data_IF_083963379414
#
_entry.id   IF_083963379414
#
_cell.length_a   1.000
_cell.length_b   1.000
_cell.length_c   1.000
_cell.angle_alpha   90.00
_cell.angle_beta   90.00
_cell.angle_gamma   90.00
#
_symmetry.space_group_name_H-M   'P 1'
#
loop_
_entity.id
_entity.type
_entity.pdbx_description
1 polymer ?
#
# COMPACT_ATOMS: atom_id res chain seq x y z
N UNK A 1 -0.42 10.66 17.19
CA UNK A 1 -0.07 9.22 17.44
C UNK A 1 1.47 9.42 16.97
N UNK A 2 1.70 9.25 15.94
CA UNK A 2 3.09 9.23 15.39
C UNK A 2 4.04 10.49 16.03
N UNK A 3 3.96 11.41 16.56
CA UNK A 3 4.74 12.33 17.30
C UNK A 3 4.77 11.76 18.50
N UNK A 4 4.16 11.21 19.21
CA UNK A 4 4.10 10.53 20.53
C UNK A 4 4.90 9.74 20.74
N UNK A 5 4.85 8.47 19.70
CA UNK A 5 5.42 7.39 19.33
C UNK A 5 7.06 7.66 18.78
N UNK A 6 7.36 8.51 18.10
CA UNK A 6 8.49 9.21 17.77
C UNK A 6 9.44 9.52 19.41
N UNK A 7 8.09 10.13 19.97
CA UNK A 7 9.19 10.69 21.32
C UNK A 7 9.70 9.96 22.36
N UNK A 8 8.90 9.10 22.37
CA UNK A 8 8.91 7.23 23.10
C UNK A 8 9.96 6.78 22.66
N UNK A 9 10.18 6.34 21.28
CA UNK A 9 11.12 5.58 20.81
C UNK A 9 12.06 5.99 21.22
N UNK A 10 12.49 8.07 21.14
CA UNK A 10 13.76 8.56 21.29
C UNK A 10 13.62 8.85 22.48
N UNK A 11 13.45 8.14 23.51
CA UNK A 11 13.58 8.46 24.87
C UNK A 11 13.94 6.71 25.54
N UNK A 12 14.06 5.52 24.59
CA UNK A 12 14.26 4.56 25.05
C UNK A 12 15.48 4.32 24.66
N UNK A 13 16.72 4.28 25.31
CA UNK A 13 18.25 4.00 25.25
C UNK A 13 18.40 2.65 24.58
N UNK A 14 17.40 1.86 25.17
CA UNK A 14 17.95 0.15 24.66
C UNK A 14 17.62 0.55 22.99
N UNK A 15 16.96 1.24 22.50
CA UNK A 15 16.55 1.53 20.99
C UNK A 15 17.28 2.34 20.17
N UNK A 16 18.95 2.54 20.84
CA UNK A 16 19.25 4.13 20.19
C UNK A 16 19.06 5.30 20.63
N UNK A 17 18.17 5.55 21.46
CA UNK A 17 17.88 6.67 21.94
C UNK A 17 17.45 7.64 20.40
N UNK A 18 17.54 9.10 20.81
CA UNK A 18 17.21 9.92 19.49
C UNK A 18 18.22 9.93 18.51
N UNK A 19 19.45 8.98 18.84
CA UNK A 19 20.57 9.03 17.67
C UNK A 19 20.11 7.50 16.58
N UNK A 20 19.38 6.80 17.13
CA UNK A 20 18.59 5.48 16.45
C UNK A 20 19.52 4.21 16.28
N UNK A 21 19.08 3.35 15.75
CA UNK A 21 20.08 1.77 16.44
C UNK A 21 20.38 1.83 14.53
N UNK A 22 21.56 1.36 14.70
CA UNK A 22 22.12 0.92 13.51
C UNK A 22 22.12 -0.71 13.46
N UNK A 23 22.60 -1.65 12.33
CA UNK A 23 22.55 -2.87 12.03
C UNK A 23 24.44 -3.20 12.43
N UNK A 24 24.76 -3.95 13.20
CA UNK A 24 26.43 -4.76 13.19
C UNK A 24 26.90 -4.82 12.02
N UNK A 25 28.17 -3.89 11.61
CA UNK A 25 28.58 -4.16 10.14
C UNK A 25 29.09 -5.48 9.65
N UNK A 26 28.42 -6.01 9.13
CA UNK A 26 28.35 -7.36 8.35
C UNK A 26 26.94 -8.53 8.47
N UNK A 27 25.92 -7.74 9.44
CA UNK A 27 24.82 -8.95 9.32
C UNK A 27 24.48 -8.88 7.79
N UNK A 28 24.21 -8.42 6.96
CA UNK A 28 23.68 -8.09 5.55
C UNK A 28 24.49 -8.86 4.81
N UNK A 29 25.34 -9.02 5.01
CA UNK A 29 26.62 -10.03 4.42
C UNK A 29 26.26 -11.60 4.59
N UNK A 30 25.91 -11.60 6.04
CA UNK A 30 25.90 -13.18 6.28
C UNK A 30 24.13 -13.64 6.83
N UNK A 31 22.94 -12.91 5.21
CA UNK A 31 22.31 -13.44 5.39
C UNK A 31 21.99 -14.68 4.65
N UNK A 32 20.94 -14.98 5.49
CA UNK A 32 20.73 -16.40 4.67
C UNK A 32 20.00 -16.15 3.26
N UNK A 33 21.38 -17.16 1.92
CA UNK A 33 21.14 -17.21 0.62
C UNK A 33 22.27 -16.42 -0.04
N UNK A 34 22.21 -14.86 0.63
CA UNK A 34 23.48 -14.02 0.24
C UNK A 34 24.85 -14.79 0.06
N UNK A 35 25.28 -16.04 0.17
CA UNK A 35 26.45 -16.90 0.30
C UNK A 35 25.96 -17.57 -1.05
N UNK A 36 25.30 -18.02 -1.41
CA UNK A 36 23.92 -18.84 -2.91
C UNK A 36 23.53 -17.85 -3.81
N UNK A 37 23.51 -17.05 -3.71
CA UNK A 37 23.41 -15.84 -4.51
C UNK A 37 25.11 -15.35 -5.33
N UNK A 38 25.76 -14.96 -3.93
CA UNK A 38 27.39 -14.46 -4.43
C UNK A 38 27.90 -15.75 -5.24
N UNK A 39 27.91 -17.08 -4.84
CA UNK A 39 28.34 -18.56 -5.49
C UNK A 39 27.59 -18.82 -6.94
N UNK A 40 26.17 -17.96 -7.25
CA UNK A 40 25.66 -18.59 -8.09
C UNK A 40 25.93 -17.64 -9.81
N UNK A 41 25.95 -16.18 -8.98
CA UNK A 41 25.93 -15.11 -9.87
C UNK A 41 27.16 -14.62 -9.78
N UNK A 42 28.22 -14.81 -9.25
CA UNK A 42 29.74 -14.48 -9.46
C UNK A 42 29.74 -12.93 -9.01
N UNK A 43 29.34 -12.41 -8.12
CA UNK A 43 29.05 -10.87 -7.96
C UNK A 43 29.36 -10.71 -6.64
N UNK A 44 29.88 -9.41 -6.52
CA UNK A 44 30.23 -9.06 -4.71
C UNK A 44 29.35 -9.33 -3.57
N UNK A 45 29.66 -9.36 -2.07
CA UNK A 45 28.83 -9.79 -1.32
C UNK A 45 27.98 -8.58 -1.49
N UNK A 46 28.13 -7.52 -1.71
CA UNK A 46 27.47 -6.45 -1.57
C UNK A 46 26.30 -6.61 -2.41
N UNK A 47 26.55 -6.34 -3.77
CA UNK A 47 25.69 -6.84 -4.97
C UNK A 47 24.44 -7.80 -4.59
N UNK A 48 25.42 -9.20 -3.90
CA UNK A 48 24.48 -10.01 -3.62
C UNK A 48 23.78 -10.45 -2.78
N UNK A 49 23.61 -9.03 -1.67
CA UNK A 49 22.73 -8.64 -0.40
C UNK A 49 21.96 -7.61 -1.01
N UNK A 50 21.92 -7.14 -2.10
CA UNK A 50 20.93 -6.16 -2.46
C UNK A 50 20.49 -6.74 -3.86
N UNK A 51 20.53 -7.75 -3.98
CA UNK A 51 19.88 -8.41 -5.26
C UNK A 51 18.86 -9.65 -4.03
N UNK A 52 19.26 -9.80 -2.93
CA UNK A 52 18.70 -10.66 -2.18
C UNK A 52 17.69 -9.57 -1.36
N UNK A 53 17.79 -8.40 -1.21
CA UNK A 53 16.84 -7.89 -0.84
C UNK A 53 15.93 -7.23 -1.45
N UNK A 54 16.14 -6.66 -2.85
CA UNK A 54 15.44 -6.88 -3.77
C UNK A 54 14.43 -7.94 -4.53
N UNK A 55 14.94 -9.23 -4.43
CA UNK A 55 13.98 -10.49 -4.22
C UNK A 55 13.13 -10.84 -3.00
N UNK A 56 13.53 -10.36 -1.93
CA UNK A 56 12.28 -10.27 -0.82
C UNK A 56 11.41 -9.53 -0.83
N UNK A 57 11.85 -7.75 -1.53
CA UNK A 57 10.37 -7.25 -1.04
C UNK A 57 9.15 -7.25 -2.52
N UNK A 58 10.46 -7.75 -3.25
CA UNK A 58 8.99 -7.95 -4.13
C UNK A 58 8.47 -9.59 -4.51
N UNK A 59 8.79 -10.36 -3.18
CA UNK A 59 8.12 -11.46 -3.21
C UNK A 59 6.92 -10.87 -2.19
N UNK A 60 7.59 -10.31 -1.43
CA UNK A 60 7.04 -9.55 -0.05
C UNK A 60 5.82 -9.11 -1.18
N UNK A 61 5.77 -7.72 -1.74
CA UNK A 61 4.83 -7.03 -2.32
C UNK A 61 3.74 -8.14 -3.29
N UNK A 62 4.39 -8.98 -3.71
CA UNK A 62 3.25 -9.94 -4.32
C UNK A 62 2.53 -10.82 -3.50
N UNK A 63 2.93 -11.50 -2.52
CA UNK A 63 2.14 -12.06 -1.33
C UNK A 63 1.11 -11.24 -0.81
N UNK A 64 1.90 -9.69 -0.96
CA UNK A 64 0.65 -8.56 -0.43
C UNK A 64 -0.53 -8.74 -0.61
N UNK A 65 0.08 -8.26 -2.03
CA UNK A 65 -0.79 -8.12 -3.43
C UNK A 65 -2.37 -9.45 -3.44
N UNK A 66 -1.97 -10.46 -3.26
CA UNK A 66 -2.43 -11.94 -3.50
C UNK A 66 -3.32 -12.01 -2.32
N UNK A 67 -2.51 -12.04 -0.75
CA UNK A 67 -3.67 -11.68 0.66
C UNK A 67 -4.67 -10.71 0.44
N UNK A 68 -4.14 -9.64 -0.09
CA UNK A 68 -5.35 -8.27 -0.17
C UNK A 68 -6.26 -8.98 -1.35
N UNK A 69 -5.99 -9.70 -2.44
CA UNK A 69 -6.74 -9.88 -2.96
C UNK A 69 -7.75 -11.14 -2.66
N UNK A 70 -7.20 -12.18 -1.70
CA UNK A 70 -7.68 -13.45 -1.30
C UNK A 70 -8.69 -12.67 -0.07
N UNK A 71 -8.60 -12.06 0.28
CA UNK A 71 -9.29 -11.40 1.49
C UNK A 71 -10.36 -10.58 1.20
N UNK A 72 -10.15 -9.97 0.38
CA UNK A 72 -11.33 -8.77 -0.29
C UNK A 72 -12.09 -9.88 -1.31
N UNK A 73 -11.79 -11.29 -1.95
CA UNK A 73 -12.61 -11.90 -2.59
C UNK A 73 -13.73 -13.06 -1.60
N UNK A 74 -13.24 -12.87 0.09
CA UNK A 74 -13.25 -13.79 0.94
C UNK A 74 -15.12 -13.17 1.84
N UNK A 75 -15.70 -13.83 2.54
CA UNK A 75 -16.90 -13.53 2.82
C UNK A 75 -16.39 -11.99 4.01
N UNK A 76 -15.30 -12.46 3.96
CA UNK A 76 -14.97 -10.93 4.79
C UNK A 76 -14.88 -9.57 3.83
N UNK A 77 -14.69 -9.17 2.44
CA UNK A 77 -14.67 -8.75 2.07
C UNK A 77 -16.41 -7.98 1.20
N UNK A 78 -17.06 -9.41 1.54
CA UNK A 78 -18.83 -8.62 1.17
C UNK A 78 -18.89 -8.00 2.33
N UNK A 79 -18.64 -8.80 3.66
CA UNK A 79 -19.01 -7.74 4.62
C UNK A 79 -18.59 -6.37 5.00
N UNK A 80 -17.14 -6.25 4.52
CA UNK A 80 -16.43 -4.49 3.95
C UNK A 80 -17.52 -3.69 2.94
N UNK A 81 -17.82 -4.54 1.87
CA UNK A 81 -18.72 -3.70 0.68
C UNK A 81 -20.30 -3.30 1.09
N UNK A 82 -20.64 -4.25 2.33
CA UNK A 82 -21.84 -3.88 3.08
C UNK A 82 -21.83 -3.12 4.02
N UNK A 83 -20.82 -2.86 4.61
CA UNK A 83 -20.22 -1.53 5.45
C UNK A 83 -20.43 -0.25 5.01
N UNK A 84 -19.16 -0.22 3.48
CA UNK A 84 -19.38 0.57 2.79
C UNK A 84 -20.74 1.26 2.29
N UNK A 85 -21.36 0.70 2.02
CA UNK A 85 -22.77 0.95 1.71
C UNK A 85 -23.48 1.23 2.51
N UNK A 86 -23.89 0.99 3.35
CA UNK A 86 -24.67 0.85 4.88
C UNK A 86 -24.16 0.41 6.18
N UNK A 87 -23.57 0.87 6.85
CA UNK A 87 -23.14 0.54 8.09
C UNK A 87 -24.27 0.03 9.62
N UNK A 88 -25.42 0.32 9.02
CA UNK A 88 -26.50 0.09 9.94
C UNK A 88 -27.24 -0.96 9.27
N UNK A 89 -27.37 -1.16 7.88
CA UNK A 89 -28.43 -2.34 7.25
C UNK A 89 -27.09 -3.71 7.92
N UNK A 90 -25.98 -3.20 7.27
CA UNK A 90 -24.67 -4.94 7.60
C UNK A 90 -24.88 -4.94 8.99
N UNK A 91 -24.98 -4.10 10.14
CA UNK A 91 -25.46 -4.51 11.21
C UNK A 91 -26.68 -5.41 11.29
N UNK A 92 -27.65 -4.81 11.09
CA UNK A 92 -28.58 -5.48 10.89
C UNK A 92 -28.80 -7.22 10.54
N UNK A 93 -28.14 -7.50 9.58
CA UNK A 93 -27.85 -9.04 9.15
C UNK A 93 -26.69 -9.25 9.30
N UNK A 94 -26.65 -9.06 10.68
CA UNK A 94 -25.31 -9.88 11.20
C UNK A 94 -24.17 -9.49 11.36
N UNK A 95 -23.48 -8.57 10.16
CA UNK A 95 -22.37 -8.03 10.36
C UNK A 95 -21.54 -7.40 11.45
N UNK A 96 -20.79 -7.92 11.61
CA UNK A 96 -20.08 -7.11 13.13
C UNK A 96 -18.87 -6.07 12.22
N UNK A 97 -19.31 -4.57 12.32
CA UNK A 97 -17.89 -3.75 11.49
C UNK A 97 -16.31 -3.65 12.01
N UNK A 98 -16.38 -3.96 13.44
CA UNK A 98 -15.70 -3.58 14.25
C UNK A 98 -14.35 -5.00 14.43
N UNK A 99 -14.98 -6.23 14.29
CA UNK A 99 -14.18 -6.91 13.79
C UNK A 99 -13.53 -6.93 12.52
N UNK A 100 -14.66 -6.84 11.76
CA UNK A 100 -14.21 -6.47 10.23
C UNK A 100 -12.93 -5.44 9.82
N UNK A 101 -13.58 -4.44 10.84
CA UNK A 101 -11.90 -3.16 10.48
C UNK A 101 -10.62 -3.50 10.89
N UNK A 102 -10.72 -4.30 12.20
CA UNK A 102 -9.67 -4.74 13.42
C UNK A 102 -8.92 -5.95 12.18
N UNK A 103 -9.31 -6.79 11.41
CA UNK A 103 -8.80 -8.27 10.69
C UNK A 103 -8.25 -7.32 9.59
N UNK A 104 -8.56 -5.85 9.14
CA UNK A 104 -8.29 -5.07 7.93
C UNK A 104 -6.78 -4.39 8.63
N UNK A 105 -7.12 -4.10 9.36
CA UNK A 105 -6.01 -3.13 10.39
C UNK A 105 -4.71 -4.62 10.45
N UNK A 106 -5.23 -5.63 11.21
CA UNK A 106 -4.40 -6.86 11.42
C UNK A 106 -3.47 -7.02 10.27
N UNK A 107 -4.00 -7.25 8.83
CA UNK A 107 -3.24 -7.37 7.69
C UNK A 107 -2.84 -6.21 7.34
N UNK A 108 -2.81 -5.52 7.17
CA UNK A 108 -2.14 -3.94 6.99
C UNK A 108 -0.98 -3.72 8.13
N UNK A 109 -1.45 -3.88 9.28
CA UNK A 109 -0.37 -3.63 10.10
C UNK A 109 1.29 -4.74 9.39
N UNK A 110 0.40 -6.18 9.98
CA UNK A 110 1.58 -7.10 9.35
C UNK A 110 2.29 -6.98 8.53
N UNK A 111 1.78 -6.46 7.10
CA UNK A 111 2.74 -6.26 5.71
C UNK A 111 3.40 -5.19 6.20
N UNK A 112 3.37 -4.26 6.84
CA UNK A 112 3.95 -2.70 6.96
C UNK A 112 4.66 -3.21 7.78
N UNK A 113 4.69 -4.06 8.48
CA UNK A 113 5.70 -4.38 9.80
C UNK A 113 6.71 -5.03 9.14
N UNK A 114 6.43 -6.12 8.39
CA UNK A 114 7.10 -6.38 7.32
C UNK A 114 8.67 -5.60 6.20
N UNK A 115 7.63 -4.97 5.70
CA UNK A 115 7.90 -3.68 4.87
C UNK A 115 9.16 -2.84 5.40
N UNK A 116 9.13 -2.31 6.77
CA UNK A 116 9.68 -2.21 7.91
C UNK A 116 11.35 -2.30 7.62
N UNK A 117 10.97 -3.93 8.28
CA UNK A 117 12.05 -4.85 8.79
C UNK A 117 12.79 -4.66 7.15
N UNK A 118 12.86 -4.89 5.87
CA UNK A 118 13.21 -4.87 4.71
C UNK A 118 14.12 -3.58 4.62
N UNK A 119 13.64 -2.69 4.82
CA UNK A 119 13.87 -1.32 4.86
C UNK A 119 15.40 -1.18 5.71
N UNK A 120 15.26 -1.36 7.05
CA UNK A 120 15.83 -1.35 8.01
C UNK A 120 17.57 -2.00 7.79
N UNK A 121 16.97 -2.95 6.57
CA UNK A 121 17.90 -4.34 6.65
C UNK A 121 18.51 -2.88 5.19
N UNK A 122 18.10 -2.45 4.32
CA UNK A 122 18.31 -1.67 2.98
C UNK A 122 19.17 -0.40 3.63
N UNK A 123 18.83 -0.23 4.47
CA UNK A 123 19.38 1.65 4.98
C UNK A 123 20.04 1.23 6.29
N UNK A 124 20.62 -0.04 6.81
CA UNK A 124 21.37 -0.41 7.84
C UNK A 124 21.15 0.49 8.76
N UNK A 125 20.66 1.49 8.83
CA UNK A 125 20.56 2.81 10.64
C UNK A 125 18.91 3.15 9.98
N UNK A 126 18.90 2.87 11.36
CA UNK A 126 17.26 3.80 11.27
C UNK A 126 17.44 4.99 12.30
N UNK A 127 16.88 6.30 12.27
CA UNK A 127 16.67 7.23 13.42
C UNK A 127 15.08 7.37 13.46
N UNK A 128 14.63 7.71 14.91
CA UNK A 128 13.35 7.82 15.23
C UNK A 128 12.74 8.78 14.25
N UNK A 129 13.21 10.11 13.87
CA UNK A 129 12.71 10.80 13.19
C UNK A 129 12.54 10.63 12.03
N UNK A 130 13.04 9.62 10.73
CA UNK A 130 13.09 8.97 9.68
C UNK A 130 12.36 7.77 9.85
N UNK A 131 12.12 7.37 10.76
CA UNK A 131 10.93 6.03 11.23
C UNK A 131 9.40 6.37 11.19
N UNK A 132 9.85 7.79 11.66
CA UNK A 132 8.53 8.30 12.03
C UNK A 132 8.00 9.50 11.37
N UNK A 133 8.65 9.37 10.16
CA UNK A 133 8.62 10.85 8.90
C UNK A 133 7.03 10.33 8.65
N UNK A 134 6.08 11.73 8.47
CA UNK A 134 4.84 12.18 7.54
C UNK A 134 5.01 11.89 6.29
N UNK A 135 6.32 12.85 6.42
CA UNK A 135 6.29 13.28 4.35
C UNK A 135 6.64 11.60 3.89
N UNK A 136 7.39 10.90 4.51
CA UNK A 136 7.79 9.64 3.78
C UNK A 136 6.97 8.46 3.86
N UNK A 137 6.01 8.46 4.88
CA UNK A 137 5.27 7.34 5.45
C UNK A 137 3.84 6.97 4.89
N UNK A 138 3.15 8.73 5.28
CA UNK A 138 2.36 9.15 5.09
C UNK A 138 1.97 9.56 3.57
N UNK A 139 2.25 10.75 3.29
CA UNK A 139 1.98 12.07 2.05
C UNK A 139 2.39 11.27 1.05
N UNK A 140 3.67 10.51 0.74
CA UNK A 140 3.67 9.71 -0.38
C UNK A 140 2.90 8.74 -0.17
N UNK A 141 2.72 8.29 0.63
CA UNK A 141 1.49 6.71 0.11
C UNK A 141 0.25 6.78 -0.01
N UNK A 142 -0.42 8.21 0.35
CA UNK A 142 -1.46 9.10 -0.11
C UNK A 142 -1.67 9.47 -2.11
N UNK A 143 -0.47 9.58 -2.05
CA UNK A 143 -0.01 10.49 -2.92
C UNK A 143 -0.40 9.94 -4.39
N UNK A 144 0.35 8.43 -4.23
CA UNK A 144 0.50 7.03 -4.95
C UNK A 144 -0.39 6.59 -4.64
N UNK A 145 -1.63 6.54 -4.16
CA UNK A 145 -2.99 5.90 -3.87
C UNK A 145 -3.80 6.39 -4.66
N UNK A 146 -3.68 7.97 -4.33
CA UNK A 146 -4.60 8.96 -5.06
C UNK A 146 -4.51 9.11 -6.55
N UNK A 147 -3.10 9.27 -6.75
CA UNK A 147 -3.01 9.45 -8.46
C UNK A 147 -3.40 7.71 -9.23
N UNK A 148 -2.75 6.58 -8.45
CA UNK A 148 -3.13 5.09 -9.03
C UNK A 148 -4.78 4.85 -9.06
N UNK A 149 -5.43 5.29 -8.19
CA UNK A 149 -6.74 5.45 -7.96
C UNK A 149 -7.83 4.82 -7.16
N UNK A 150 -8.11 5.56 -5.43
CA UNK A 150 -9.03 4.73 -4.62
C UNK A 150 -9.79 3.82 -4.77
N UNK A 151 -9.48 2.59 -4.37
CA UNK A 151 -10.60 1.60 -4.28
C UNK A 151 -10.41 0.41 -5.50
N UNK A 152 -9.18 0.58 -5.98
CA UNK A 152 -8.61 -0.46 -6.74
C UNK A 152 -7.62 -1.08 -6.62
N UNK A 153 -7.30 -2.20 -6.92
CA UNK A 153 -6.27 -2.97 -6.60
C UNK A 153 -4.92 -2.88 -7.59
N UNK A 154 -5.10 -2.47 -8.77
CA UNK A 154 -4.06 -2.14 -9.60
C UNK A 154 -3.80 -0.58 -9.21
N UNK A 155 -4.16 0.36 -8.85
CA UNK A 155 -4.17 1.35 -8.81
C UNK A 155 -2.65 1.65 -8.01
N UNK A 156 -2.84 1.52 -6.90
CA UNK A 156 -1.39 1.74 -5.97
C UNK A 156 -0.12 1.45 -7.33
N UNK A 157 -0.21 0.37 -7.87
CA UNK A 157 0.80 0.02 -8.44
C UNK A 157 1.34 0.92 -10.02
N UNK A 158 0.29 1.58 -10.37
CA UNK A 158 0.51 2.19 -11.66
C UNK A 158 1.12 3.67 -10.58
N UNK A 159 0.29 4.06 -9.28
CA UNK A 159 0.84 5.48 -8.46
C UNK A 159 2.05 5.36 -8.30
N UNK A 160 3.02 4.00 -7.76
CA UNK A 160 4.63 4.12 -7.87
C UNK A 160 5.16 4.24 -8.95
N UNK A 161 4.61 3.43 -10.35
CA UNK A 161 5.21 3.81 -11.44
C UNK A 161 5.16 5.16 -11.69
N UNK A 162 4.38 6.07 -11.88
CA UNK A 162 4.08 7.59 -12.34
C UNK A 162 5.11 8.33 -10.77
N UNK A 163 4.38 8.03 -9.66
CA UNK A 163 5.36 8.33 -8.92
C UNK A 163 7.02 8.20 -8.71
N UNK A 164 7.20 7.01 -9.26
CA UNK A 164 8.70 6.96 -9.53
C UNK A 164 9.72 7.73 -10.41
N UNK A 165 8.52 7.77 -11.90
CA UNK A 165 9.00 8.17 -12.87
C UNK A 165 9.07 9.95 -12.09
N UNK A 166 7.93 10.49 -11.69
CA UNK A 166 8.09 11.88 -10.99
C UNK A 166 9.39 11.97 -10.29
N UNK A 167 9.74 11.17 -9.33
CA UNK A 167 10.62 11.57 -8.48
C UNK A 167 11.98 11.82 -8.92
N UNK A 168 12.26 10.97 -10.35
CA UNK A 168 13.54 11.11 -11.18
C UNK A 168 14.01 12.11 -12.10
N UNK A 169 12.38 12.78 -12.68
CA UNK A 169 12.64 13.35 -13.53
C UNK A 169 12.65 14.93 -12.61
N UNK A 170 12.46 15.28 -11.34
CA UNK A 170 11.93 15.81 -10.63
C UNK A 170 13.27 16.07 -9.93
N UNK A 171 14.19 15.19 -9.57
CA UNK A 171 14.80 14.89 -8.39
C UNK A 171 16.27 16.38 -8.21
N UNK A 172 16.39 16.92 -9.70
CA UNK A 172 17.44 17.83 -9.37
C UNK A 172 16.87 19.10 -8.78
N UNK A 173 15.46 19.32 -8.79
CA UNK A 173 14.60 20.67 -8.51
C UNK A 173 14.75 20.74 -6.88
N UNK A 174 15.15 19.91 -6.01
CA UNK A 174 15.17 20.15 -4.54
C UNK A 174 13.46 19.95 -4.17
N UNK A 175 13.36 21.32 -3.45
CA UNK A 175 12.10 21.22 -2.68
C UNK A 175 10.37 21.79 -3.98
N UNK A 176 10.76 22.03 -4.68
CA UNK A 176 10.50 22.37 -5.92
C UNK A 176 9.53 20.98 -6.31
N UNK A 177 10.22 19.89 -6.19
CA UNK A 177 9.25 18.63 -6.70
C UNK A 177 8.33 18.21 -5.66
N UNK A 178 8.15 18.55 -4.41
CA UNK A 178 7.13 18.54 -3.94
C UNK A 178 5.65 19.52 -3.82
N UNK A 179 6.22 20.48 -4.50
CA UNK A 179 5.17 21.31 -4.80
C UNK A 179 4.31 20.79 -6.05
N UNK A 180 5.31 20.54 -6.98
CA UNK A 180 4.85 19.79 -8.32
C UNK A 180 4.02 18.41 -8.29
N UNK A 181 4.69 17.70 -7.17
CA UNK A 181 3.97 16.32 -6.56
C UNK A 181 2.35 16.93 -6.46
N UNK A 182 2.30 17.63 -4.94
CA UNK A 182 1.19 18.04 -4.59
C UNK A 182 0.27 18.81 -5.46
N UNK A 183 0.61 19.92 -6.67
CA UNK A 183 -0.27 20.19 -7.56
C UNK A 183 -0.76 18.74 -8.30
N UNK A 184 0.33 17.78 -8.69
CA UNK A 184 -0.11 17.16 -9.75
C UNK A 184 -1.81 16.25 -9.03
N UNK A 185 -1.05 15.89 -7.89
CA UNK A 185 -2.06 15.29 -6.83
C UNK A 185 -3.64 15.44 -6.98
N UNK A 186 -3.31 17.11 -6.50
CA UNK A 186 -4.88 17.94 -6.93
C UNK A 186 -5.45 17.78 -8.01
N UNK A 187 -4.53 18.05 -9.34
CA UNK A 187 -5.14 18.61 -10.38
C UNK A 187 -5.67 16.98 -11.00
N UNK A 188 -5.10 15.73 -10.67
CA UNK A 188 -5.64 14.56 -10.93
C UNK A 188 -7.13 14.13 -10.03
N UNK A 189 -6.91 14.55 -8.71
CA UNK A 189 -8.15 14.75 -8.15
C UNK A 189 -9.66 15.20 -8.83
N UNK A 190 -9.06 16.29 -9.10
CA UNK A 190 -10.37 17.10 -9.92
C UNK A 190 -10.62 17.01 -11.19
N UNK A 191 -9.69 16.78 -11.64
CA UNK A 191 -9.92 15.42 -13.04
C UNK A 191 -10.62 14.12 -12.82
N UNK A 192 -9.86 13.00 -12.60
CA UNK A 192 -10.34 12.05 -12.49
C UNK A 192 -10.42 11.35 -10.89
N UNK A 193 -11.85 11.59 -10.30
CA UNK A 193 -12.26 11.11 -8.95
C UNK A 193 -12.03 9.66 -8.67
N UNK A 194 -11.69 8.38 -9.87
CA UNK A 194 -11.64 7.44 -9.67
C UNK A 194 -10.22 7.04 -9.95
N UNK A 195 -9.14 8.25 -9.96
CA UNK A 195 -7.60 7.78 -10.52
C UNK A 195 -7.24 7.55 -11.78
N UNK A 196 -6.12 7.53 -11.91
CA UNK A 196 -5.41 7.07 -13.42
C UNK A 196 -5.83 5.31 -13.68
N UNK A 197 -6.00 4.55 -12.95
CA UNK A 197 -6.63 3.20 -13.06
C UNK A 197 -8.08 3.07 -13.48
N UNK A 198 -8.92 3.97 -12.46
CA UNK A 198 -10.24 4.08 -12.65
C UNK A 198 -10.21 4.43 -14.09
N UNK A 199 -10.26 5.82 -14.73
CA UNK A 199 -10.15 6.28 -15.64
C UNK A 199 -9.70 5.30 -17.11
N UNK A 200 -8.48 5.24 -17.11
CA UNK A 200 -8.29 3.83 -17.79
C UNK A 200 -9.58 2.74 -18.07
N UNK A 201 -9.79 1.82 -16.53
CA UNK A 201 -10.49 0.69 -16.56
C UNK A 201 -11.89 1.14 -17.29
N UNK A 202 -12.33 2.40 -16.88
CA UNK A 202 -13.82 2.65 -17.55
C UNK A 202 -13.87 3.23 -19.47
N UNK A 203 -12.54 3.35 -19.61
CA UNK A 203 -12.31 3.47 -21.26
C UNK A 203 -12.15 1.71 -21.88
N UNK A 204 -11.52 1.11 -21.25
CA UNK A 204 -10.90 0.01 -21.88
C UNK A 204 -12.22 -1.06 -21.24
N UNK A 205 -12.88 -1.28 -20.47
CA UNK A 205 -13.46 -2.13 -19.54
C UNK A 205 -12.25 -3.83 -19.35
N UNK A 206 -11.30 -3.13 -18.96
CA UNK A 206 -10.38 -4.43 -18.54
C UNK A 206 -10.16 -3.81 -17.32
N UNK A 207 -11.14 -5.19 -16.40
CA UNK A 207 -10.63 -5.44 -14.93
C UNK A 207 -9.88 -6.34 -14.60
N UNK A 208 -8.54 -6.33 -14.65
CA UNK A 208 -8.39 -7.43 -14.23
C UNK A 208 -8.53 -8.40 -13.02
N UNK A 209 -9.11 -7.59 -12.18
CA UNK A 209 -9.01 -8.11 -10.68
C UNK A 209 -10.43 -7.86 -10.32
N UNK A 210 -11.66 -8.32 -10.79
CA UNK A 210 -13.08 -8.44 -10.54
C UNK A 210 -13.51 -8.29 -9.13
N UNK A 211 -13.48 -7.29 -8.54
CA UNK A 211 -14.10 -7.66 -7.35
C UNK A 211 -15.75 -7.43 -6.78
N UNK A 212 -16.18 -7.19 -7.60
CA UNK A 212 -17.49 -7.26 -7.82
C UNK A 212 -18.72 -8.53 -7.67
N UNK A 213 -18.95 -9.06 -6.52
CA UNK A 213 -19.91 -10.15 -6.98
C UNK A 213 -21.04 -9.66 -7.86
N UNK A 214 -20.74 -10.50 -8.73
CA UNK A 214 -22.35 -9.79 -9.63
C UNK A 214 -23.47 -10.93 -9.27
N UNK A 215 -24.22 -10.53 -9.19
CA UNK A 215 -26.06 -11.42 -8.43
C UNK A 215 -25.78 -12.24 -9.61
N UNK A 216 -26.22 -13.67 -9.66
CA UNK A 216 -26.26 -14.37 -10.91
C UNK A 216 -27.71 -14.24 -11.62
N UNK A 217 -27.68 -13.96 -12.96
CA UNK A 217 -28.65 -13.72 -13.55
C UNK A 217 -30.11 -13.58 -13.39
N UNK A 218 -30.13 -14.84 -12.48
CA UNK A 218 -31.67 -15.38 -11.78
C UNK A 218 -31.98 -14.37 -10.48
N UNK A 219 -31.20 -13.33 -10.16
CA UNK A 219 -31.04 -12.37 -8.76
C UNK A 219 -31.38 -10.86 -9.27
N UNK A 220 -31.26 -10.84 -10.81
CA UNK A 220 -31.10 -9.40 -11.18
C UNK A 220 -32.75 -9.03 -11.29
N UNK A 221 -32.53 -8.19 -10.20
CA UNK A 221 -34.14 -7.21 -10.27
C UNK A 221 -34.56 -6.92 -11.41
N UNK A 222 -35.50 -6.80 -12.29
CA UNK A 222 -35.37 -6.29 -13.11
C UNK A 222 -35.64 -5.08 -12.88
N UNK A 223 -35.21 -3.24 -13.63
CA UNK A 223 -35.60 -1.84 -12.79
C UNK A 223 -36.80 -1.85 -13.38
N UNK A 224 -37.65 -1.52 -12.25
CA UNK A 224 -39.10 -1.14 -12.39
C UNK A 224 -39.05 0.13 -13.69
N UNK A 225 -39.87 0.11 -14.47
CA UNK A 225 -40.03 0.63 -15.52
C UNK A 225 -40.63 2.07 -15.12
N UNK A 226 -40.28 2.67 -15.25
CA UNK A 226 -39.79 4.33 -14.99
C UNK A 226 -41.54 4.99 -14.81
N UNK A 227 -42.36 4.48 -15.53
CA UNK A 227 -44.28 5.06 -15.87
C UNK A 227 -44.77 4.79 -14.75
N UNK A 228 -44.49 3.11 -13.48
CA UNK A 228 -45.48 2.66 -12.59
C UNK A 228 -45.09 3.61 -11.97
N UNK A 229 -43.88 5.14 -11.10
CA UNK A 229 -44.45 5.86 -10.44
C UNK A 229 -45.01 6.84 -10.75
N UNK A 230 -45.57 7.31 -11.58
CA UNK A 230 -46.44 8.56 -11.78
C UNK A 230 -48.20 7.96 -12.19
N UNK A 231 -48.42 7.28 -11.35
CA UNK A 231 -50.03 6.76 -10.88
C UNK A 231 -50.85 7.12 -9.59
#
# INVERSE_FOLDING_TARGET
VADISRLAAGQYKALGGGTGTSLPKGTTKDMFGVQFLKDLLDVSSAAAADAMTYWLALALAVVMLVASYLFLRSRAGLGLQAIRDNMQAARAVGVDPLRLKASVFLLTAFGTGLCGALIFIQITRVTPDAAFSVLDWTAFVIFVVVIGGIGTLPGPIIGVIVFYILQRLLADYGTLYLIVLGALGIVVMLFSRSGLWGTFSAKTGIDPFPLSHRPPASLRVQPVPSKAVKA
#
